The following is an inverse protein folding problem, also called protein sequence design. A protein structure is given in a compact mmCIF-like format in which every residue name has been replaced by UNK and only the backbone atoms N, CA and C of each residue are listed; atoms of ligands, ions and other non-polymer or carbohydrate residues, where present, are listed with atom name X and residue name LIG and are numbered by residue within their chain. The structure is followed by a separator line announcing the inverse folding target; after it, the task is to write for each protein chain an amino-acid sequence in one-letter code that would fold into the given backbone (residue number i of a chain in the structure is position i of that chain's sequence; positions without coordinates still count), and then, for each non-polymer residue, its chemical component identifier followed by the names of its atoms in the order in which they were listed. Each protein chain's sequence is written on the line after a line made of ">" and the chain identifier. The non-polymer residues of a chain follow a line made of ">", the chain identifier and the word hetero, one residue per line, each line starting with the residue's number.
data_IF_285717966609
#
_entry.id   IF_285717966609
#
_cell.length_a   1.000
_cell.length_b   1.000
_cell.length_c   1.000
_cell.angle_alpha   90.00
_cell.angle_beta   90.00
_cell.angle_gamma   90.00
#
_symmetry.space_group_name_H-M   'P 1'
#
loop_
_entity.id
_entity.type
_entity.pdbx_description
1 polymer ?
#
# COMPACT_ATOMS: atom_id res chain seq x y z
N UNK A 1 -2.80 -6.32 -18.30
CA UNK A 1 -1.77 -7.09 -19.19
C UNK A 1 -1.40 -8.69 -18.76
N UNK A 2 -0.52 -8.01 -17.29
CA UNK A 2 0.39 -9.06 -16.72
C UNK A 2 -0.58 -10.25 -16.18
N UNK A 3 -1.99 -9.71 -15.29
CA UNK A 3 -3.03 -10.70 -14.57
C UNK A 3 -3.68 -12.03 -15.38
N UNK A 4 -3.92 -11.20 -17.26
CA UNK A 4 -4.48 -12.01 -17.99
C UNK A 4 -3.57 -13.01 -18.65
N UNK A 5 -2.21 -12.51 -18.43
CA UNK A 5 -1.00 -13.52 -19.12
C UNK A 5 -0.72 -14.45 -18.19
N UNK A 6 -0.27 -13.99 -16.90
CA UNK A 6 0.09 -15.02 -16.05
C UNK A 6 -0.86 -15.75 -15.28
N UNK A 7 -1.74 -15.18 -14.85
CA UNK A 7 -2.99 -16.27 -14.08
C UNK A 7 -4.46 -16.61 -15.26
N UNK A 8 -4.33 -16.36 -16.08
CA UNK A 8 -5.60 -16.99 -16.95
C UNK A 8 -4.71 -17.42 -18.06
N UNK A 9 -4.19 -17.12 -18.66
CA UNK A 9 -3.52 -17.55 -20.09
C UNK A 9 -2.24 -18.94 -19.49
N UNK A 10 -1.45 -18.24 -18.93
CA UNK A 10 -0.53 -19.37 -18.76
C UNK A 10 -0.82 -19.91 -17.56
N UNK A 11 -1.06 -19.60 -16.46
CA UNK A 11 -1.48 -20.17 -15.01
C UNK A 11 -0.37 -20.60 -14.21
N UNK A 12 0.74 -19.76 -14.65
CA UNK A 12 2.05 -20.10 -13.54
C UNK A 12 1.92 -19.39 -12.00
N UNK A 13 0.90 -17.82 -12.10
CA UNK A 13 0.75 -17.71 -11.22
C UNK A 13 -0.48 -17.15 -10.65
N UNK A 14 -0.77 -17.52 -9.29
CA UNK A 14 -1.92 -17.36 -8.34
C UNK A 14 -2.91 -16.08 -8.77
N UNK A 15 -1.93 -14.80 -8.32
CA UNK A 15 -1.70 -13.49 -8.41
C UNK A 15 -0.74 -12.65 -8.95
N UNK A 16 -0.78 -11.81 -9.64
CA UNK A 16 -0.37 -10.52 -9.88
C UNK A 16 -0.97 -9.25 -9.89
N UNK A 17 0.19 -8.26 -8.78
CA UNK A 17 -0.43 -7.06 -8.68
C UNK A 17 0.55 -5.91 -9.23
N UNK A 18 0.33 -4.85 -9.74
CA UNK A 18 1.61 -3.46 -9.69
C UNK A 18 0.60 -2.37 -8.99
N UNK A 19 2.18 -1.71 -8.38
CA UNK A 19 1.77 -0.79 -7.44
C UNK A 19 2.64 0.44 -7.46
N UNK A 20 2.64 1.73 -7.17
CA UNK A 20 3.39 2.33 -7.25
C UNK A 20 3.67 3.12 -5.82
N UNK A 21 4.52 2.83 -4.72
CA UNK A 21 4.77 3.25 -3.19
C UNK A 21 5.55 4.91 -3.47
N UNK A 22 4.96 5.23 -3.46
CA UNK A 22 5.34 7.14 -3.09
C UNK A 22 5.93 7.34 -1.53
N UNK A 23 6.90 8.39 -2.04
CA UNK A 23 7.64 8.67 -0.74
C UNK A 23 7.93 9.95 -1.23
N UNK A 24 8.28 11.11 -0.22
CA UNK A 24 8.32 12.87 0.15
C UNK A 24 9.78 12.76 -0.92
N UNK A 25 11.29 12.21 -1.03
CA UNK A 25 11.74 12.14 -1.47
C UNK A 25 11.98 11.53 -2.86
N UNK A 26 11.44 10.23 -3.28
CA UNK A 26 11.79 9.14 -4.08
C UNK A 26 10.26 8.10 -3.74
N UNK A 27 10.10 7.47 -5.10
CA UNK A 27 9.14 6.50 -5.02
C UNK A 27 9.77 5.14 -5.55
N UNK A 28 8.96 4.08 -5.38
CA UNK A 28 8.82 2.69 -6.13
C UNK A 28 8.15 2.31 -6.66
N UNK A 29 8.62 1.81 -7.75
CA UNK A 29 7.21 0.69 -8.49
C UNK A 29 7.50 -0.78 -8.55
N UNK A 30 6.95 -1.13 -7.78
CA UNK A 30 6.60 -3.04 -7.56
C UNK A 30 5.85 -3.34 -9.08
N UNK A 31 6.14 -4.81 -8.90
CA UNK A 31 5.61 -5.68 -9.60
C UNK A 31 5.68 -6.68 -8.49
N UNK A 32 4.26 -7.59 -7.98
CA UNK A 32 4.36 -8.73 -7.34
C UNK A 32 3.70 -9.90 -8.03
N UNK A 33 4.21 -10.94 -8.03
CA UNK A 33 3.43 -12.47 -8.25
C UNK A 33 3.58 -12.76 -7.49
N UNK A 34 2.80 -14.10 -6.72
CA UNK A 34 2.31 -15.00 -6.44
C UNK A 34 2.44 -16.59 -6.97
N UNK A 35 3.50 -16.94 -7.25
CA UNK A 35 4.35 -18.22 -8.43
C UNK A 35 3.25 -19.49 -7.65
N UNK A 36 2.48 -20.21 -8.83
CA UNK A 36 1.92 -21.29 -8.29
C UNK A 36 2.76 -22.02 -7.96
N UNK A 37 2.47 -22.87 -7.02
CA UNK A 37 2.96 -24.62 -6.34
C UNK A 37 3.81 -25.17 -7.47
N UNK A 38 5.23 -25.47 -7.12
CA UNK A 38 6.10 -26.41 -8.31
C UNK A 38 6.42 -25.59 -9.69
N UNK A 39 5.81 -24.34 -9.67
CA UNK A 39 6.22 -23.64 -11.13
C UNK A 39 7.71 -23.02 -10.18
N UNK A 40 8.69 -23.06 -11.72
CA UNK A 40 10.08 -22.58 -11.35
C UNK A 40 10.07 -20.77 -11.74
N UNK A 41 10.10 -19.66 -10.34
CA UNK A 41 10.03 -18.73 -10.19
C UNK A 41 10.50 -18.11 -11.95
N UNK A 42 11.62 -18.32 -12.32
CA UNK A 42 12.12 -18.03 -13.49
C UNK A 42 11.26 -17.95 -14.63
N UNK A 43 10.29 -18.53 -14.52
CA UNK A 43 9.69 -19.08 -15.96
C UNK A 43 8.62 -17.53 -15.74
N UNK A 44 8.45 -17.57 -14.21
CA UNK A 44 7.43 -15.72 -14.48
C UNK A 44 7.68 -14.64 -14.21
N UNK A 45 9.21 -14.69 -14.17
CA UNK A 45 9.79 -13.38 -14.45
C UNK A 45 10.19 -13.34 -15.86
N UNK A 46 10.12 -14.32 -16.77
CA UNK A 46 10.38 -14.37 -18.01
C UNK A 46 9.50 -13.65 -18.48
N UNK A 47 7.93 -14.05 -18.45
CA UNK A 47 6.72 -14.11 -18.66
C UNK A 47 6.61 -12.70 -18.23
N UNK A 48 7.02 -12.25 -17.22
CA UNK A 48 6.85 -10.70 -17.09
C UNK A 48 7.55 -10.13 -17.33
N UNK A 49 8.61 -10.02 -18.21
CA UNK A 49 9.63 -9.09 -18.96
C UNK A 49 8.82 -9.05 -20.38
N UNK A 50 7.80 -10.72 -21.17
CA UNK A 50 7.79 -10.03 -22.04
C UNK A 50 6.42 -9.26 -21.83
N UNK A 51 5.77 -9.47 -20.93
CA UNK A 51 4.72 -8.72 -21.28
C UNK A 51 5.10 -6.72 -20.99
N UNK A 52 6.44 -6.78 -20.18
CA UNK A 52 6.28 -5.54 -19.65
C UNK A 52 7.34 -4.96 -20.84
N UNK A 53 8.05 -5.76 -22.00
CA UNK A 53 8.61 -5.26 -23.34
C UNK A 53 7.63 -4.87 -24.05
N UNK A 54 6.24 -5.78 -24.11
CA UNK A 54 5.50 -5.43 -24.89
C UNK A 54 4.23 -4.74 -24.78
N UNK A 55 4.11 -3.91 -23.28
CA UNK A 55 3.68 -2.77 -23.18
C UNK A 55 4.84 -1.70 -23.66
N UNK A 56 6.04 -1.64 -23.08
CA UNK A 56 7.50 -0.55 -23.87
C UNK A 56 6.95 -0.09 -25.07
N UNK A 57 6.62 -1.43 -26.22
CA UNK A 57 6.39 -1.38 -27.43
C UNK A 57 5.11 -0.53 -28.08
N UNK A 58 4.15 -0.82 -26.82
CA UNK A 58 2.68 -0.61 -28.01
C UNK A 58 1.93 0.07 -26.52
N UNK A 59 2.91 0.50 -25.99
CA UNK A 59 1.38 1.44 -24.37
C UNK A 59 0.32 0.65 -23.92
N UNK A 60 -0.38 1.42 -23.44
CA UNK A 60 -1.78 0.72 -22.84
C UNK A 60 -2.62 0.88 -23.61
N UNK A 61 -3.30 -0.08 -23.26
CA UNK A 61 -4.82 -0.19 -24.43
C UNK A 61 -5.64 1.13 -24.15
N UNK A 62 -6.10 2.21 -25.00
CA UNK A 62 -6.68 3.30 -24.93
C UNK A 62 -8.57 3.01 -23.78
N UNK A 63 -8.94 1.62 -23.96
CA UNK A 63 -10.01 1.42 -23.55
C UNK A 63 -10.54 1.16 -21.79
N UNK A 64 -8.88 0.29 -21.88
CA UNK A 64 -8.76 -0.12 -20.56
C UNK A 64 -7.70 1.46 -19.52
N UNK A 65 -7.00 2.24 -20.01
CA UNK A 65 -6.57 2.88 -19.29
C UNK A 65 -8.29 3.79 -19.24
N UNK A 66 -9.15 4.35 -20.27
CA UNK A 66 -10.31 5.09 -19.76
C UNK A 66 -10.67 4.51 -18.45
N UNK A 67 -11.14 3.51 -18.56
CA UNK A 67 -11.57 2.50 -17.47
C UNK A 67 -10.82 2.22 -16.27
N UNK A 68 -9.48 2.20 -15.85
CA UNK A 68 -8.72 2.74 -14.77
C UNK A 68 -8.91 4.09 -14.29
N UNK A 69 -8.57 5.47 -14.94
CA UNK A 69 -9.30 6.57 -14.56
C UNK A 69 -10.31 6.67 -14.18
N UNK A 70 -11.56 6.11 -14.96
CA UNK A 70 -12.57 6.07 -14.16
C UNK A 70 -12.88 5.45 -12.75
N UNK A 71 -12.18 4.32 -12.74
CA UNK A 71 -12.15 3.94 -11.41
C UNK A 71 -11.30 4.15 -10.61
N UNK A 72 -10.32 4.89 -10.62
CA UNK A 72 -9.93 5.72 -9.62
C UNK A 72 -10.84 6.83 -9.02
N UNK A 73 -11.15 7.37 -10.25
CA UNK A 73 -11.84 8.90 -9.95
C UNK A 73 -13.15 8.42 -8.98
N UNK A 74 -13.59 7.03 -9.11
CA UNK A 74 -15.12 6.65 -8.12
C UNK A 74 -14.77 6.31 -7.49
N UNK A 75 -13.18 5.63 -7.03
CA UNK A 75 -12.75 5.54 -5.96
C UNK A 75 -12.63 6.79 -4.84
N UNK A 76 -12.05 7.81 -5.69
CA UNK A 76 -11.60 9.22 -4.62
C UNK A 76 -12.99 9.77 -4.12
N UNK A 77 -13.62 9.58 -4.72
CA UNK A 77 -14.82 9.91 -4.66
C UNK A 77 -15.73 9.48 -3.40
N UNK A 78 -15.84 8.30 -3.26
CA UNK A 78 -16.37 7.80 -2.48
C UNK A 78 -15.66 7.76 -0.89
N UNK A 79 -14.21 7.65 -1.10
CA UNK A 79 -12.67 7.75 -0.28
C UNK A 79 -13.37 8.96 0.58
N UNK A 80 -13.74 10.44 -0.53
CA UNK A 80 -13.98 11.50 0.24
C UNK A 80 -15.32 11.82 0.94
N UNK A 81 -16.17 10.78 1.12
CA UNK A 81 -17.64 10.92 1.64
C UNK A 81 -17.30 10.71 3.20
N UNK A 82 -16.10 9.92 3.21
CA UNK A 82 -15.81 9.42 4.92
C UNK A 82 -14.70 11.57 5.20
N UNK A 83 -15.33 11.52 6.47
CA UNK A 83 -14.71 12.73 7.30
C UNK A 83 -13.38 12.61 7.55
N UNK A 84 -12.92 11.32 8.44
CA UNK A 84 -11.79 10.94 9.18
C UNK A 84 -11.29 9.35 8.47
N UNK A 85 -10.30 8.93 8.98
CA UNK A 85 -9.69 7.63 8.68
C UNK A 85 -8.95 7.96 7.41
N UNK A 86 -8.09 6.57 6.83
CA UNK A 86 -6.93 6.59 5.94
C UNK A 86 -8.12 6.85 4.78
N UNK A 87 -7.75 7.46 3.75
CA UNK A 87 -8.35 8.12 2.67
C UNK A 87 -9.29 9.07 2.80
N UNK A 88 -9.49 9.21 4.30
CA UNK A 88 -11.10 10.59 4.25
C UNK A 88 -10.42 11.88 3.47
N UNK A 89 -11.51 12.70 4.21
CA UNK A 89 -11.42 14.14 3.86
C UNK A 89 -10.28 14.47 4.58
N UNK A 90 -9.89 14.43 6.64
CA UNK A 90 -9.18 15.12 7.13
C UNK A 90 -7.84 14.29 6.77
N UNK A 91 -7.42 12.98 6.34
CA UNK A 91 -6.18 12.49 5.82
C UNK A 91 -5.56 13.11 4.33
N UNK A 92 -6.72 13.37 3.13
CA UNK A 92 -6.23 13.95 2.42
C UNK A 92 -6.04 15.00 2.37
N UNK A 93 -6.34 16.43 3.13
CA UNK A 93 -6.09 17.45 3.53
C UNK A 93 -4.84 17.28 4.19
N UNK A 94 -4.54 16.70 5.15
CA UNK A 94 -3.24 16.97 5.62
C UNK A 94 -2.22 16.56 5.35
N UNK A 95 -2.47 15.41 4.28
CA UNK A 95 -1.36 14.27 3.30
C UNK A 95 -0.95 15.28 2.24
N UNK A 96 -1.97 16.65 1.94
CA UNK A 96 -1.35 17.60 1.15
C UNK A 96 -0.97 18.54 1.59
N UNK A 97 -1.40 19.03 2.65
CA UNK A 97 -0.45 20.05 3.54
C UNK A 97 1.05 19.72 3.92
N UNK A 98 1.20 18.58 4.30
CA UNK A 98 2.31 17.80 4.84
C UNK A 98 3.29 18.18 4.00
N UNK A 99 3.36 17.35 2.76
CA UNK A 99 3.77 17.38 1.84
C UNK A 99 4.21 18.48 0.78
N UNK A 100 2.82 19.05 0.15
CA UNK A 100 3.50 20.21 -0.65
C UNK A 100 3.02 22.02 0.08
N UNK A 101 2.68 22.19 1.28
CA UNK A 101 2.27 23.01 1.88
C UNK A 101 0.95 23.87 1.58
N UNK A 102 -0.30 22.75 0.20
CA UNK A 102 -1.16 23.59 -0.16
C UNK A 102 -2.15 22.19 0.17
N UNK A 103 -2.94 22.51 1.07
CA UNK A 103 -4.10 21.46 1.28
C UNK A 103 -5.44 21.55 0.27
N UNK A 104 -5.17 22.13 -1.32
CA UNK A 104 -5.76 21.64 -2.11
C UNK A 104 -4.91 21.19 -2.93
N UNK A 105 -3.93 20.22 -2.67
CA UNK A 105 -2.96 19.59 -4.12
C UNK A 105 -3.43 18.14 -4.59
N UNK A 106 -5.02 18.06 -3.74
CA UNK A 106 -5.68 17.06 -4.82
C UNK A 106 -6.23 17.24 -5.67
N UNK A 107 -6.47 18.83 -5.88
CA UNK A 107 -7.13 19.56 -7.26
C UNK A 107 -5.77 18.98 -8.41
N UNK A 108 -4.88 19.52 -8.23
CA UNK A 108 -3.65 18.96 -9.44
C UNK A 108 -3.57 17.53 -9.50
N UNK A 109 -3.82 16.63 -8.71
CA UNK A 109 -3.79 15.22 -8.68
C UNK A 109 -4.98 14.75 -9.24
N UNK A 110 -5.79 15.16 -9.46
CA UNK A 110 -6.72 14.85 -10.13
C UNK A 110 -7.04 15.57 -11.78
N UNK A 111 -6.41 16.48 -11.71
CA UNK A 111 -5.76 17.30 -13.15
C UNK A 111 -4.75 16.16 -14.08
N UNK A 112 -3.63 15.93 -13.04
CA UNK A 112 -2.56 14.98 -14.03
C UNK A 112 -3.89 13.90 -14.30
N UNK A 113 -4.23 13.04 -13.46
CA UNK A 113 -5.00 11.71 -13.81
C UNK A 113 -6.05 12.21 -15.16
N UNK A 114 -6.21 13.56 -15.32
CA UNK A 114 -6.90 13.76 -16.10
C UNK A 114 -6.41 13.60 -17.52
N UNK A 115 -5.46 14.20 -17.14
CA UNK A 115 -4.03 14.88 -18.12
C UNK A 115 -3.15 13.45 -19.23
N UNK A 116 -3.44 12.25 -18.41
CA UNK A 116 -2.92 10.70 -18.61
C UNK A 116 -3.23 10.73 -19.86
N UNK A 117 -2.35 10.01 -20.86
CA UNK A 117 -3.21 9.56 -22.33
C UNK A 117 -2.07 8.41 -22.54
N UNK A 118 -2.57 7.49 -23.66
CA UNK A 118 -1.83 6.38 -23.85
C UNK A 118 -0.39 6.78 -24.08
N UNK A 119 -0.15 7.93 -24.87
CA UNK A 119 1.12 8.37 -25.17
C UNK A 119 2.26 8.38 -24.34
N UNK A 120 1.74 9.66 -23.22
CA UNK A 120 2.17 9.87 -22.03
C UNK A 120 2.36 8.54 -21.44
N UNK A 121 1.92 7.97 -20.71
CA UNK A 121 1.76 6.52 -20.04
C UNK A 121 2.95 5.94 -20.71
N UNK A 122 3.19 5.66 -22.02
CA UNK A 122 4.13 4.93 -22.38
C UNK A 122 5.37 5.59 -22.41
N UNK A 123 5.17 7.07 -22.93
CA UNK A 123 6.91 7.89 -22.74
C UNK A 123 7.31 7.80 -21.25
N UNK A 124 6.63 7.81 -20.17
CA UNK A 124 6.56 7.66 -18.49
C UNK A 124 7.22 6.34 -18.06
N UNK A 125 7.06 5.11 -18.93
CA UNK A 125 6.96 3.88 -18.34
C UNK A 125 8.57 3.95 -19.00
N UNK A 126 8.56 4.26 -20.62
CA UNK A 126 10.50 4.18 -20.67
C UNK A 126 11.45 4.51 -20.34
N UNK A 127 10.74 6.12 -19.39
CA UNK A 127 11.68 6.71 -19.02
C UNK A 127 12.08 5.69 -17.15
N UNK A 128 11.29 5.24 -16.79
CA UNK A 128 11.81 5.51 -15.22
C UNK A 128 11.38 4.20 -15.04
N UNK A 129 10.39 2.84 -15.79
CA UNK A 129 10.60 1.29 -15.33
C UNK A 129 11.27 0.79 -16.41
N UNK A 130 11.72 0.58 -17.57
CA UNK A 130 12.34 0.38 -18.38
C UNK A 130 13.94 -0.01 -18.49
N UNK A 131 14.28 -0.06 -16.91
CA UNK A 131 15.58 -0.35 -16.54
C UNK A 131 15.76 -1.64 -15.78
N UNK A 132 16.88 -2.05 -15.50
CA UNK A 132 17.46 -3.65 -15.17
C UNK A 132 16.40 -3.06 -13.44
N UNK A 133 15.45 -4.18 -13.45
CA UNK A 133 14.94 -4.19 -12.24
C UNK A 133 15.54 -5.01 -11.08
N UNK A 134 15.05 -4.72 -9.79
CA UNK A 134 16.19 -5.52 -8.54
C UNK A 134 14.76 -6.61 -8.23
N UNK A 135 15.27 -7.83 -8.76
CA UNK A 135 14.62 -9.20 -8.58
C UNK A 135 14.57 -9.39 -7.17
N UNK A 136 13.69 -9.95 -6.19
CA UNK A 136 13.65 -10.70 -5.07
C UNK A 136 12.45 -11.75 -5.05
N UNK A 137 13.31 -12.85 -4.81
CA UNK A 137 12.89 -14.10 -4.71
C UNK A 137 12.37 -14.62 -3.62
N UNK A 138 11.38 -14.99 -3.38
CA UNK A 138 10.83 -15.37 -1.97
C UNK A 138 10.86 -16.70 -1.87
N UNK A 139 11.14 -17.74 -1.45
CA UNK A 139 11.15 -19.55 -1.35
C UNK A 139 10.30 -19.35 -0.41
N UNK A 140 9.62 -20.97 -0.02
CA UNK A 140 9.30 -20.90 1.31
C UNK A 140 10.24 -21.80 1.84
N UNK A 141 10.44 -21.62 3.42
CA UNK A 141 11.44 -22.70 3.84
C UNK A 141 11.07 -23.95 4.04
N UNK A 142 12.35 -24.74 4.00
CA UNK A 142 12.18 -26.44 4.35
C UNK A 142 11.89 -26.73 5.67
N UNK A 143 10.23 -27.49 6.36
CA UNK A 143 9.99 -28.00 7.46
C UNK A 143 10.18 -27.20 8.71
N UNK A 144 9.36 -26.10 9.30
CA UNK A 144 10.09 -26.13 10.35
C UNK A 144 9.53 -26.92 11.50
N UNK A 145 10.35 -27.73 12.08
CA UNK A 145 10.68 -27.91 13.02
C UNK A 145 10.12 -27.27 14.56
N UNK A 146 8.81 -26.97 15.47
CA UNK A 146 8.37 -26.31 16.03
C UNK A 146 9.69 -26.99 17.51
N UNK A 147 10.71 -26.69 18.04
CA UNK A 147 11.52 -26.98 18.83
C UNK A 147 10.17 -27.07 20.06
N UNK A 148 10.15 -28.59 21.36
CA UNK A 148 9.76 -28.70 22.17
C UNK A 148 9.72 -27.80 23.17
N UNK A 149 8.09 -26.94 23.40
CA UNK A 149 7.89 -26.29 24.43
C UNK A 149 7.67 -26.90 25.98
N UNK A 150 8.57 -26.97 27.07
CA UNK A 150 7.76 -27.15 28.03
C UNK A 150 6.85 -26.13 28.47
N UNK A 151 6.10 -25.49 28.26
CA UNK A 151 5.16 -24.58 27.81
C UNK A 151 3.75 -25.61 27.83
N UNK A 152 3.15 -25.53 29.07
CA UNK A 152 1.76 -26.24 29.23
C UNK A 152 0.65 -25.48 28.78
N UNK A 153 0.07 -25.52 27.99
CA UNK A 153 -0.92 -24.93 27.86
C UNK A 153 -2.59 -25.28 27.62
N UNK A 154 -2.49 -26.85 27.84
CA UNK A 154 -3.48 -27.50 28.65
C UNK A 154 -4.83 -26.92 29.59
N UNK A 155 -3.84 -26.09 30.34
CA UNK A 155 -4.99 -25.10 31.49
C UNK A 155 -5.67 -23.96 30.70
N UNK A 156 -5.38 -23.39 29.13
CA UNK A 156 -6.01 -22.77 28.64
C UNK A 156 -5.26 -20.85 29.09
N UNK A 157 -5.78 -20.34 28.77
CA UNK A 157 -5.16 -18.72 28.88
C UNK A 157 -5.88 -18.57 30.54
N UNK A 158 -4.70 -17.99 31.33
CA UNK A 158 -5.20 -17.76 32.51
C UNK A 158 -6.15 -16.23 32.44
N UNK A 159 -7.53 -16.14 32.88
CA UNK A 159 -8.36 -15.08 32.88
C UNK A 159 -7.86 -14.79 34.22
N UNK A 160 -8.05 -13.36 34.40
CA UNK A 160 -8.03 -12.68 35.50
C UNK A 160 -9.06 -12.75 36.67
N UNK A 161 -8.97 -13.39 37.84
CA UNK A 161 -9.87 -13.36 39.11
C UNK A 161 -10.61 -12.63 39.64
N UNK A 162 -10.06 -11.03 39.13
CA UNK A 162 -10.75 -10.46 39.95
C UNK A 162 -10.84 -9.07 38.36
N UNK A 163 -12.27 -8.39 38.75
CA UNK A 163 -12.66 -7.13 37.78
C UNK A 163 -11.39 -6.46 37.69
N UNK A 164 -11.02 -5.99 36.58
CA UNK A 164 -10.16 -4.87 37.04
C UNK A 164 -10.36 -3.10 36.75
N UNK A 165 -11.21 -2.62 37.61
CA UNK A 165 -11.72 -1.26 37.74
C UNK A 165 -10.94 -0.60 37.44
N UNK A 166 -11.82 0.05 35.93
CA UNK A 166 -10.42 1.46 35.29
C UNK A 166 -11.28 2.40 36.46
N UNK A 167 -9.54 2.84 36.93
CA UNK A 167 -9.41 4.11 37.79
C UNK A 167 -9.24 5.16 36.34
N UNK A 168 -9.65 6.44 36.32
CA UNK A 168 -9.21 7.58 35.36
C UNK A 168 -7.92 8.16 36.16
N UNK A 169 -6.98 8.19 36.07
CA UNK A 169 -6.04 9.15 36.40
C UNK A 169 -6.31 10.23 36.78
N UNK A 170 -5.72 10.98 37.85
CA UNK A 170 -6.22 12.28 38.64
C UNK A 170 -5.78 13.19 37.84
N UNK A 171 -6.42 14.64 37.21
CA UNK A 171 -5.91 15.10 35.97
C UNK A 171 -4.96 16.31 37.17
N UNK A 172 -3.78 16.57 36.51
CA UNK A 172 -2.89 18.23 37.13
C UNK A 172 -3.35 19.16 36.29
N UNK A 173 -3.49 20.18 36.90
CA UNK A 173 -3.65 21.55 35.63
C UNK A 173 -2.52 22.19 36.39
N UNK A 174 -2.40 22.87 34.91
CA UNK A 174 -1.41 24.20 35.28
C UNK A 174 -1.15 25.48 34.59
N UNK A 175 -1.67 26.31 34.74
CA UNK A 175 -0.89 27.84 33.49
C UNK A 175 0.37 27.99 33.26
N UNK A 176 1.66 27.75 32.19
CA UNK A 176 2.60 28.49 31.87
C UNK A 176 2.31 30.25 31.97
N UNK A 177 3.52 30.74 32.55
CA UNK A 177 3.74 31.84 32.24
C UNK A 177 3.40 32.78 31.22
N UNK A 178 3.73 31.56 29.96
CA UNK A 178 3.07 32.36 28.38
C UNK A 178 1.42 32.00 28.25
N UNK A 179 0.56 31.46 29.37
CA UNK A 179 -0.32 31.32 29.12
C UNK A 179 -1.15 30.42 28.54
N UNK A 180 0.08 29.21 28.27
CA UNK A 180 -0.37 28.32 27.64
C UNK A 180 -1.20 27.31 28.88
N UNK A 181 -2.12 26.40 29.27
CA UNK A 181 -2.41 25.78 29.73
C UNK A 181 -1.89 24.07 29.49
N UNK A 182 -1.65 23.80 30.37
CA UNK A 182 -1.00 22.46 30.93
C UNK A 182 -2.10 21.25 31.50
N UNK A 183 -1.95 19.69 30.91
CA UNK A 183 -3.20 19.42 31.52
C UNK A 183 -2.21 17.91 31.89
N UNK A 184 -1.95 16.97 32.89
CA UNK A 184 -1.46 15.88 33.15
C UNK A 184 -1.72 15.16 33.57
N UNK A 185 -1.91 13.71 33.06
CA UNK A 185 -2.31 12.74 33.62
C UNK A 185 -0.89 11.37 34.10
N UNK A 186 -0.57 11.11 35.23
CA UNK A 186 0.34 10.82 35.07
C UNK A 186 -0.23 9.47 35.19
N UNK A 187 0.53 8.72 34.66
CA UNK A 187 0.44 7.01 34.77
C UNK A 187 1.60 5.95 35.29
N UNK A 188 1.40 5.28 36.51
CA UNK A 188 2.14 4.59 37.14
C UNK A 188 2.02 3.54 36.32
N UNK A 189 3.37 2.83 36.14
CA UNK A 189 3.84 1.65 34.99
C UNK A 189 4.10 0.44 35.92
#
# INVERSE_FOLDING_TARGET
>A
PLYKELVYEQQIATSVSSFYYDREIAGMFFIVADVVAGVDPATVETAMDDVMAEFTKRGPNPKLLKAEKTKILAGFIRGIQRIGGFGGKSDLLATCQTYTGDPGCYQKNLAYLDAVTPSKMKATFAKWIDDTPYVLTILPTDKYSVGETDLDRSSGVPYPTEKVEFQFPTLQTATLSNGAKVVLAQRKG
#
